data_IF_011033466832
#
_entry.id   IF_011033466832
#
_cell.length_a   1.000
_cell.length_b   1.000
_cell.length_c   1.000
_cell.angle_alpha   90.00
_cell.angle_beta   90.00
_cell.angle_gamma   90.00
#
_symmetry.space_group_name_H-M   'P 1'
#
loop_
_entity.id
_entity.type
_entity.pdbx_description
1 polymer ?
#
# COMPACT_ATOMS: atom_id res chain seq x y z
N UNK A 1 13.45 16.42 8.38
CA UNK A 1 12.51 15.10 8.15
C UNK A 1 12.45 15.00 9.79
N UNK A 2 11.42 14.09 10.06
CA UNK A 2 10.61 14.07 10.66
C UNK A 2 11.20 12.62 11.78
N UNK A 3 11.76 12.07 11.06
CA UNK A 3 12.48 10.64 11.73
C UNK A 3 11.60 9.84 12.11
N UNK A 4 11.62 8.88 13.27
CA UNK A 4 10.33 8.01 13.59
C UNK A 4 9.55 8.52 14.68
N UNK A 5 8.18 8.10 14.12
CA UNK A 5 7.25 9.07 14.63
C UNK A 5 5.86 8.00 15.35
N UNK A 6 5.55 8.44 16.36
CA UNK A 6 4.14 7.18 16.72
C UNK A 6 3.37 7.03 15.25
N UNK A 7 2.61 5.83 14.94
CA UNK A 7 2.14 5.19 14.34
C UNK A 7 0.48 5.99 14.24
N UNK A 8 0.37 6.88 15.40
CA UNK A 8 -0.68 7.56 15.23
C UNK A 8 -0.97 8.80 14.88
N UNK A 9 0.66 9.27 14.35
CA UNK A 9 0.92 10.33 13.91
C UNK A 9 1.43 9.84 12.80
N UNK A 10 2.01 8.61 12.62
CA UNK A 10 1.80 8.10 10.77
C UNK A 10 0.74 8.31 10.24
N UNK A 11 -0.61 7.33 10.62
CA UNK A 11 -1.69 7.28 10.13
C UNK A 11 -2.09 9.00 9.97
N UNK A 12 -1.73 10.07 10.61
CA UNK A 12 -2.42 11.24 10.37
C UNK A 12 -1.72 11.73 8.93
N UNK A 13 -0.33 11.72 9.23
CA UNK A 13 0.30 11.95 7.72
C UNK A 13 -0.15 11.49 6.74
N UNK A 14 -0.51 10.48 6.95
CA UNK A 14 -0.70 9.12 5.66
C UNK A 14 -2.52 10.09 4.99
N UNK A 15 -3.45 10.50 6.32
CA UNK A 15 -4.88 11.30 5.63
C UNK A 15 -4.35 12.33 5.05
N UNK A 16 -3.41 12.99 5.43
CA UNK A 16 -3.47 14.76 5.66
C UNK A 16 -2.36 14.68 3.98
N UNK A 17 -1.98 13.57 3.29
CA UNK A 17 -0.80 13.77 2.31
C UNK A 17 -1.87 13.58 1.18
N UNK A 18 -1.28 14.37 -0.09
CA UNK A 18 -1.69 14.20 -1.21
C UNK A 18 -1.31 12.76 -1.97
N UNK A 19 -0.30 12.06 -1.92
CA UNK A 19 0.18 10.83 -2.44
C UNK A 19 1.33 10.23 -1.42
N UNK A 20 1.13 9.23 -1.02
CA UNK A 20 1.71 8.25 -0.59
C UNK A 20 2.96 7.42 -1.46
N UNK A 21 4.32 7.26 -1.22
CA UNK A 21 5.05 6.91 -1.99
C UNK A 21 5.87 5.84 -0.98
N UNK A 22 6.01 4.48 -2.04
CA UNK A 22 6.24 3.43 -1.59
C UNK A 22 7.30 2.48 -2.27
N UNK A 23 8.29 3.40 -3.27
CA UNK A 23 9.23 3.20 -3.84
C UNK A 23 10.36 2.27 -3.29
N UNK A 24 9.80 0.96 -3.22
CA UNK A 24 11.30 0.27 -2.27
C UNK A 24 11.70 -0.79 -3.53
N UNK A 25 13.19 -1.04 -2.82
CA UNK A 25 13.95 -1.82 -3.86
C UNK A 25 13.16 -3.29 -4.09
N UNK A 26 12.96 -3.89 -2.36
CA UNK A 26 12.56 -5.37 -2.18
C UNK A 26 11.51 -4.38 -0.61
N UNK A 27 10.57 -5.20 -0.89
CA UNK A 27 9.85 -5.56 0.38
C UNK A 27 8.15 -6.38 0.20
N UNK A 28 7.75 -7.04 1.28
CA UNK A 28 6.51 -8.21 1.29
C UNK A 28 5.81 -7.08 1.28
N UNK A 29 4.65 -7.65 2.02
CA UNK A 29 3.38 -6.47 2.09
C UNK A 29 3.60 -5.73 3.01
N UNK A 30 3.74 -4.64 2.30
CA UNK A 30 3.42 -3.36 3.34
C UNK A 30 2.89 -2.69 4.17
N UNK A 31 2.62 -2.63 5.28
CA UNK A 31 1.53 -2.03 6.11
C UNK A 31 0.73 -1.31 5.31
N UNK A 32 1.95 -0.02 5.43
CA UNK A 32 1.96 1.44 4.87
C UNK A 32 0.84 1.48 3.32
N UNK A 33 0.63 0.04 2.87
CA UNK A 33 -0.10 0.47 1.80
C UNK A 33 -1.40 -0.08 1.71
N UNK A 34 -1.64 -0.94 2.79
CA UNK A 34 -2.84 -1.34 3.51
C UNK A 34 -3.81 -0.08 4.23
N UNK A 35 -2.88 0.73 4.94
CA UNK A 35 -2.86 1.50 5.93
C UNK A 35 -3.56 2.97 4.43
N UNK A 36 -2.66 2.98 3.29
CA UNK A 36 -3.10 4.19 2.75
C UNK A 36 -4.38 3.83 1.79
N UNK A 37 -4.79 3.05 1.33
CA UNK A 37 -5.76 2.42 1.15
C UNK A 37 -6.99 2.44 1.82
N UNK A 38 -6.60 2.07 3.17
CA UNK A 38 -8.31 2.00 4.28
C UNK A 38 -8.04 3.47 4.26
N UNK A 39 -6.83 4.74 4.31
CA UNK A 39 -7.22 5.97 4.49
C UNK A 39 -8.19 6.79 3.30
N UNK A 40 -8.10 5.86 2.55
CA UNK A 40 -8.63 6.88 0.74
C UNK A 40 -7.00 7.56 0.13
N UNK A 41 -5.76 7.09 0.62
CA UNK A 41 -4.73 7.87 0.20
C UNK A 41 -4.33 7.48 -0.75
N UNK A 42 -4.21 8.20 -2.23
CA UNK A 42 -3.44 8.20 -3.32
C UNK A 42 -1.96 7.04 -3.35
N UNK A 43 -2.16 6.44 -3.45
CA UNK A 43 -0.53 5.57 -3.21
C UNK A 43 -0.12 4.96 -4.38
N UNK A 44 1.29 5.42 -4.66
CA UNK A 44 2.17 4.76 -6.08
C UNK A 44 3.35 3.79 -5.04
N UNK A 45 3.43 2.90 -5.69
CA UNK A 45 4.06 1.60 -5.20
C UNK A 45 4.96 1.05 -6.54
N UNK A 46 6.37 0.61 -5.91
CA UNK A 46 7.11 -0.46 -7.11
C UNK A 46 6.06 -1.83 -6.84
N UNK A 47 6.07 -2.22 -8.19
CA UNK A 47 5.46 -4.04 -8.31
C UNK A 47 6.92 -4.59 -7.82
N UNK A 48 6.54 -5.93 -6.57
CA UNK A 48 6.32 -6.36 -6.36
C UNK A 48 5.61 -7.75 -6.96
N UNK A 49 4.48 -7.75 -7.50
CA UNK A 49 4.01 -9.03 -8.34
C UNK A 49 2.91 -9.70 -7.09
N UNK A 50 3.34 -8.53 -5.94
CA UNK A 50 1.88 -9.48 -4.47
C UNK A 50 1.31 -8.27 -4.36
N UNK A 51 1.22 -6.88 -5.14
CA UNK A 51 0.70 -5.94 -4.17
C UNK A 51 -1.04 -6.03 -4.64
N UNK A 52 -1.78 -5.88 -3.61
CA UNK A 52 -3.05 -5.73 -3.38
C UNK A 52 -3.73 -4.78 -4.82
N UNK A 53 -4.95 -4.98 -5.45
CA UNK A 53 -5.66 -4.30 -6.15
C UNK A 53 -6.03 -2.42 -5.92
N UNK A 54 -6.39 -1.66 -6.34
CA UNK A 54 -6.61 -0.31 -6.06
C UNK A 54 -5.38 0.59 -5.97
N UNK A 55 -4.28 0.47 -6.24
CA UNK A 55 -3.04 0.97 -6.10
C UNK A 55 -2.37 1.35 -7.24
N UNK A 56 -1.40 2.83 -7.09
CA UNK A 56 -0.91 2.80 -8.51
C UNK A 56 0.66 2.27 -8.48
N UNK A 57 0.90 1.18 -9.75
CA UNK A 57 1.83 0.41 -9.66
C UNK A 57 3.26 1.28 -10.63
N UNK A 58 4.24 1.28 -10.60
CA UNK A 58 5.39 1.49 -11.38
C UNK A 58 6.74 0.24 -11.11
N UNK A 59 7.37 0.42 -12.05
CA UNK A 59 8.45 -0.95 -12.35
C UNK A 59 9.29 -0.78 -11.06
N UNK A 60 9.79 -2.05 -10.86
CA UNK A 60 10.94 -2.21 -9.89
C UNK A 60 12.12 -2.44 -10.77
N UNK A 61 13.48 -1.26 -11.16
CA UNK A 61 13.70 -0.24 -10.40
C UNK A 61 13.15 0.78 -10.62
N UNK A 62 12.28 1.30 -9.91
CA UNK A 62 11.70 2.80 -10.30
C UNK A 62 12.76 3.81 -10.82
N UNK A 63 11.89 4.14 -12.22
CA UNK A 63 12.69 5.80 -12.94
C UNK A 63 12.27 6.86 -12.49
N UNK A 64 13.05 8.02 -12.72
CA UNK A 64 12.41 9.46 -12.67
C UNK A 64 10.97 9.58 -13.77
N UNK A 65 11.57 8.97 -14.80
CA UNK A 65 10.17 9.06 -15.56
C UNK A 65 8.82 8.38 -15.68
N UNK A 66 9.05 7.22 -14.97
CA UNK A 66 8.23 6.30 -14.50
C UNK A 66 7.43 6.99 -13.25
N UNK A 67 8.00 7.19 -12.17
CA UNK A 67 7.76 8.26 -11.08
C UNK A 67 6.99 9.36 -11.44
N UNK A 68 7.51 10.00 -11.83
CA UNK A 68 7.01 11.54 -12.41
C UNK A 68 5.90 11.20 -13.00
N UNK A 69 5.61 10.73 -14.39
CA UNK A 69 4.61 10.72 -14.98
C UNK A 69 3.33 9.94 -14.13
N UNK A 70 3.83 9.08 -13.06
CA UNK A 70 2.72 8.47 -12.36
C UNK A 70 2.21 9.55 -11.30
N UNK A 71 2.97 10.09 -10.59
CA UNK A 71 2.42 11.23 -9.89
C UNK A 71 1.58 12.44 -10.36
N UNK A 72 2.21 12.81 -11.90
CA UNK A 72 0.84 13.67 -12.74
C UNK A 72 -0.11 13.01 -12.69
N UNK A 73 -0.18 11.54 -13.21
CA UNK A 73 -1.41 10.98 -14.17
C UNK A 73 -2.42 10.68 -12.29
N UNK A 74 -1.90 10.54 -11.27
CA UNK A 74 -2.61 10.20 -9.70
C UNK A 74 -3.43 11.99 -9.41
N UNK A 75 -2.45 13.09 -9.95
CA UNK A 75 -2.96 14.42 -9.12
C UNK A 75 -4.26 14.78 -10.45
N UNK A 76 -4.36 14.34 -11.73
CA UNK A 76 -4.96 14.38 -12.60
C UNK A 76 -6.04 13.57 -12.29
N UNK A 77 -6.61 12.24 -11.80
CA UNK A 77 -7.20 10.99 -11.26
C UNK A 77 -7.89 11.70 -9.90
N UNK A 78 -6.84 12.47 -9.07
CA UNK A 78 -7.79 12.31 -7.73
C UNK A 78 -9.10 13.52 -8.01
N UNK A 79 -9.05 14.29 -8.55
CA UNK A 79 -10.14 14.78 -9.28
C UNK A 79 -11.50 13.79 -9.52
N UNK A 80 -11.61 12.65 -9.65
CA UNK A 80 -12.30 12.02 -10.14
C UNK A 80 -13.07 10.73 -9.34
N UNK A 81 -12.10 10.39 -8.24
CA UNK A 81 -12.88 8.94 -8.00
C UNK A 81 -12.45 8.65 -6.49
N UNK A 82 -13.63 8.00 -5.63
CA UNK A 82 -13.00 7.59 -4.12
C UNK A 82 -12.98 5.98 -4.56
N UNK A 83 -11.87 5.43 -3.76
CA UNK A 83 -11.82 4.07 -3.75
C UNK A 83 -12.08 3.15 -2.70
N UNK A 84 -12.17 1.89 -3.48
CA UNK A 84 -13.24 1.23 -2.45
C UNK A 84 -12.43 0.23 -1.44
N UNK A 85 -13.22 0.32 -0.51
CA UNK A 85 -12.90 -0.48 1.09
C UNK A 85 -12.28 -1.58 0.98
N UNK A 86 -10.52 -2.01 1.62
CA UNK A 86 -10.17 -3.35 1.64
C UNK A 86 -10.83 -4.28 2.63
N UNK A 87 -10.54 -5.40 2.54
CA UNK A 87 -10.89 -6.40 2.90
C UNK A 87 -10.37 -6.17 4.32
N UNK A 88 -10.95 -6.80 5.44
CA UNK A 88 -10.94 -7.12 6.71
C UNK A 88 -9.68 -7.08 7.45
N UNK A 89 -9.12 -8.34 6.27
CA UNK A 89 -7.22 -8.99 6.88
C UNK A 89 -7.82 -10.22 7.81
N UNK A 90 -9.16 -10.41 7.91
CA UNK A 90 -9.72 -11.65 8.49
C UNK A 90 -8.89 -12.99 8.02
N UNK A 91 -9.35 -12.75 6.34
CA UNK A 91 -8.78 -14.23 5.97
C UNK A 91 -7.75 -14.60 6.26
N UNK A 92 -6.37 -13.76 6.29
CA UNK A 92 -5.40 -13.88 6.24
C UNK A 92 -4.83 -14.56 7.63
N UNK A 93 -5.55 -14.49 8.73
CA UNK A 93 -5.21 -15.28 9.93
C UNK A 93 -6.06 -16.57 9.61
N UNK A 94 -7.33 -16.68 8.89
CA UNK A 94 -8.28 -17.66 8.83
C UNK A 94 -6.69 -18.65 8.21
N UNK A 95 -6.30 -18.46 7.44
CA UNK A 95 -5.20 -19.13 6.38
C UNK A 95 -4.50 -20.03 6.96
N UNK A 96 -3.54 -18.78 7.90
CA UNK A 96 -2.61 -18.93 9.19
C UNK A 96 -2.62 -20.30 9.95
N UNK A 97 -4.55 -20.34 10.56
CA UNK A 97 -4.87 -21.15 11.25
C UNK A 97 -4.99 -22.40 10.47
N UNK A 98 -5.18 -22.88 9.47
CA UNK A 98 -5.24 -23.84 8.49
C UNK A 98 -4.23 -24.34 8.17
N UNK A 99 -2.98 -23.95 7.84
CA UNK A 99 -1.75 -24.20 7.96
C UNK A 99 -1.08 -24.83 9.45
N UNK A 100 -1.73 -24.10 10.58
CA UNK A 100 -1.25 -24.83 11.54
C UNK A 100 -2.18 -26.61 12.18
N UNK A 101 -3.76 -26.39 11.61
CA UNK A 101 -4.16 -27.68 11.70
C UNK A 101 -4.16 -28.85 10.68
N UNK A 102 -3.59 -28.26 9.24
CA UNK A 102 -2.99 -29.21 8.57
C UNK A 102 -1.58 -29.75 9.18
N UNK A 103 -0.73 -29.17 10.10
CA UNK A 103 0.85 -29.40 10.33
C UNK A 103 0.88 -30.45 11.83
N UNK A 104 -0.63 -30.14 12.77
CA UNK A 104 -1.09 -30.70 14.18
C UNK A 104 -1.80 -31.86 13.59
N UNK A 105 -2.07 -32.28 12.66
CA UNK A 105 -2.52 -33.37 11.74
C UNK A 105 -2.08 -34.69 11.54
N UNK A 106 -0.55 -34.43 10.78
CA UNK A 106 0.52 -35.05 10.10
C UNK A 106 1.78 -35.77 11.26
#
# INVERSE_FOLDING_TARGET
>A
MAGDVEHKITLHLINDCDILLRTTKFDGDAISIREALYLKTPIIATDNGMRPEGLNLIPAPATIKALGGKILHVFERKALEGSAIPSTGRENIEAVLDVYDELMQA
#
